data_IF_472737309446
#
_entry.id   IF_472737309446
#
_cell.length_a   1.000
_cell.length_b   1.000
_cell.length_c   1.000
_cell.angle_alpha   90.00
_cell.angle_beta   90.00
_cell.angle_gamma   90.00
#
_symmetry.space_group_name_H-M   'P 1'
#
loop_
_entity.id
_entity.type
_entity.pdbx_description
1 polymer ?
#
# COMPACT_ATOMS: atom_id res chain seq x y z
N UNK A 1 2.72 -28.24 8.02
CA UNK A 1 1.93 -26.90 7.34
C UNK A 1 2.56 -26.31 5.85
N UNK A 2 4.21 -26.70 5.75
CA UNK A 2 4.39 -26.34 4.84
C UNK A 2 3.88 -27.31 3.68
N UNK A 3 3.90 -28.54 3.63
CA UNK A 3 3.61 -29.78 2.71
C UNK A 3 2.35 -29.12 2.17
N UNK A 4 0.90 -28.97 3.32
CA UNK A 4 -0.13 -28.86 3.19
C UNK A 4 0.08 -27.14 2.03
N UNK A 5 0.56 -26.21 2.26
CA UNK A 5 0.63 -24.84 2.11
C UNK A 5 0.99 -25.51 0.35
N UNK A 6 1.98 -26.29 -0.51
CA UNK A 6 2.36 -26.72 -1.00
C UNK A 6 1.32 -27.42 -1.73
N UNK A 7 0.77 -28.07 -1.32
CA UNK A 7 -0.31 -28.73 -2.18
C UNK A 7 -1.55 -28.01 -1.99
N UNK A 8 -2.03 -26.83 -1.73
CA UNK A 8 -2.60 -25.98 -1.85
C UNK A 8 -2.27 -25.06 -2.71
N UNK A 9 -1.06 -24.55 -3.39
CA UNK A 9 -0.73 -23.67 -4.08
C UNK A 9 0.40 -24.12 -4.43
N UNK A 10 1.14 -24.72 -5.07
CA UNK A 10 2.18 -25.34 -5.44
C UNK A 10 2.43 -24.29 -6.84
N UNK A 11 1.65 -23.56 -7.89
CA UNK A 11 1.52 -22.86 -8.96
C UNK A 11 2.35 -21.87 -9.02
N UNK A 12 1.85 -21.48 -7.46
CA UNK A 12 2.40 -19.74 -7.53
C UNK A 12 3.40 -19.74 -6.53
N UNK A 13 4.08 -20.53 -5.69
CA UNK A 13 4.63 -20.75 -4.82
C UNK A 13 6.38 -19.78 -4.78
N UNK A 14 6.18 -18.67 -4.14
CA UNK A 14 7.39 -17.50 -4.51
C UNK A 14 8.61 -17.64 -3.43
N UNK A 15 8.76 -18.77 -2.68
CA UNK A 15 10.09 -18.61 -1.98
C UNK A 15 9.94 -17.29 -0.52
N UNK A 16 8.88 -16.87 -0.89
CA UNK A 16 8.88 -15.75 0.14
C UNK A 16 8.35 -16.21 1.45
N UNK A 17 8.60 -16.17 2.80
CA UNK A 17 7.97 -16.37 3.63
C UNK A 17 7.06 -15.61 4.90
N UNK A 18 6.59 -15.68 5.08
CA UNK A 18 5.12 -15.03 5.96
C UNK A 18 5.59 -15.45 7.18
N UNK A 19 4.85 -15.22 8.46
CA UNK A 19 4.97 -15.01 9.67
C UNK A 19 3.51 -15.28 10.25
N UNK A 20 3.22 -16.26 11.19
CA UNK A 20 1.77 -16.31 11.64
C UNK A 20 2.36 -15.92 13.17
N UNK A 21 2.28 -14.23 13.22
CA UNK A 21 2.79 -13.35 14.43
C UNK A 21 2.24 -13.97 15.71
N UNK A 22 3.25 -13.45 16.62
CA UNK A 22 2.54 -13.70 17.81
C UNK A 22 2.47 -12.44 18.81
N UNK A 23 1.78 -11.97 19.89
CA UNK A 23 1.48 -11.02 20.30
C UNK A 23 3.15 -9.91 20.74
N UNK A 24 3.47 -11.10 21.63
CA UNK A 24 4.49 -10.71 22.31
C UNK A 24 5.74 -11.35 22.12
N UNK A 25 5.81 -11.54 20.83
CA UNK A 25 7.27 -12.31 20.34
C UNK A 25 7.42 -12.14 18.71
N UNK A 26 8.95 -11.60 18.88
CA UNK A 26 9.13 -11.70 17.28
C UNK A 26 9.54 -12.94 16.49
N UNK A 27 9.52 -13.85 17.15
CA UNK A 27 9.74 -15.34 16.67
C UNK A 27 7.73 -15.80 16.58
N UNK A 28 7.51 -16.05 15.13
CA UNK A 28 6.38 -16.06 14.81
C UNK A 28 5.62 -17.94 15.41
N UNK A 29 4.21 -17.93 15.43
CA UNK A 29 4.46 -19.53 15.72
C UNK A 29 4.83 -20.54 14.81
N UNK A 30 4.42 -20.11 13.27
CA UNK A 30 5.23 -20.85 12.01
C UNK A 30 5.35 -19.87 11.04
N UNK A 31 6.19 -20.23 9.93
CA UNK A 31 6.24 -19.51 8.71
C UNK A 31 5.54 -20.66 7.45
N UNK A 32 5.20 -19.78 6.81
CA UNK A 32 4.34 -20.33 5.22
C UNK A 32 4.91 -19.57 4.31
N UNK A 33 4.40 -19.85 2.88
CA UNK A 33 4.99 -19.36 1.70
C UNK A 33 3.93 -17.96 1.75
N UNK A 34 3.83 -16.56 1.13
CA UNK A 34 3.33 -16.04 0.96
C UNK A 34 2.12 -16.49 0.19
N UNK A 35 2.27 -17.11 -1.00
CA UNK A 35 0.99 -17.46 -1.87
C UNK A 35 -0.30 -18.44 -1.23
N UNK A 36 0.68 -19.22 0.11
CA UNK A 36 -0.85 -20.15 0.87
C UNK A 36 -1.15 -19.27 2.10
N UNK A 37 -0.52 -17.72 2.48
CA UNK A 37 -1.05 -17.17 3.56
C UNK A 37 -2.62 -16.88 3.72
N UNK A 38 -3.24 -16.94 2.83
CA UNK A 38 -4.93 -16.44 2.82
C UNK A 38 -5.52 -17.45 3.18
N UNK A 39 -5.11 -19.08 2.97
CA UNK A 39 -5.46 -20.01 3.31
C UNK A 39 -5.85 -20.56 4.60
N UNK A 40 -4.66 -20.24 5.59
CA UNK A 40 -4.57 -20.21 7.06
C UNK A 40 -5.54 -18.49 7.78
N UNK A 41 -5.72 -18.13 6.76
CA UNK A 41 -6.18 -16.79 7.64
C UNK A 41 -4.83 -15.90 8.57
N UNK A 42 -4.16 -16.40 8.17
CA UNK A 42 -2.90 -15.73 9.52
C UNK A 42 -3.26 -14.30 9.06
N UNK A 43 -2.03 -13.25 10.09
CA UNK A 43 -1.99 -11.75 9.33
C UNK A 43 -0.44 -11.90 8.16
N UNK A 44 -1.08 -10.98 7.22
CA UNK A 44 -0.15 -10.84 6.49
C UNK A 44 -0.05 -9.14 6.40
N UNK A 45 1.38 -8.90 5.64
CA UNK A 45 2.07 -7.46 5.98
C UNK A 45 2.21 -7.00 4.52
N UNK A 46 1.99 -5.98 4.31
CA UNK A 46 2.65 -5.42 3.23
C UNK A 46 3.34 -3.81 3.01
N UNK A 47 3.85 -3.29 2.84
CA UNK A 47 4.49 -1.75 2.79
C UNK A 47 3.91 -0.93 1.35
N UNK A 48 3.39 -0.15 1.59
CA UNK A 48 2.98 1.10 0.50
C UNK A 48 3.83 2.14 0.74
N UNK A 49 4.00 2.96 -0.78
CA UNK A 49 4.65 4.35 -0.97
C UNK A 49 3.72 4.94 -1.89
N UNK A 50 3.30 6.27 -1.05
CA UNK A 50 3.10 7.33 -1.97
C UNK A 50 3.84 8.99 -2.27
N UNK A 51 4.72 8.19 -3.44
CA UNK A 51 5.20 9.22 -4.22
C UNK A 51 4.85 10.03 -4.74
N UNK A 52 4.73 11.80 -4.08
CA UNK A 52 3.86 12.91 -4.90
C UNK A 52 4.99 14.06 -5.10
N UNK A 53 4.49 15.21 -5.87
CA UNK A 53 5.16 15.93 -6.11
C UNK A 53 4.22 17.28 -5.95
N UNK A 54 4.68 18.30 -4.94
CA UNK A 54 4.09 19.39 -4.68
C UNK A 54 4.34 20.78 -5.51
N UNK A 55 3.56 21.50 -6.30
CA UNK A 55 3.21 22.41 -6.93
C UNK A 55 3.44 23.54 -6.51
N UNK A 56 3.98 24.66 -6.94
CA UNK A 56 4.12 26.45 -6.69
C UNK A 56 2.42 26.77 -7.05
N UNK A 57 1.68 27.24 -5.93
CA UNK A 57 0.43 27.33 -6.17
C UNK A 57 0.30 28.39 -7.59
N UNK A 58 -0.48 28.39 -8.69
CA UNK A 58 -0.75 29.18 -9.76
C UNK A 58 -1.89 30.62 -9.44
N UNK A 59 -1.72 31.59 -9.52
CA UNK A 59 -2.78 32.49 -9.59
C UNK A 59 -3.72 32.15 -10.40
N UNK A 60 -5.17 31.22 -10.21
CA UNK A 60 -6.15 31.04 -10.95
C UNK A 60 -6.51 29.76 -11.47
N UNK A 61 -5.30 29.01 -10.79
CA UNK A 61 -5.63 27.41 -10.76
C UNK A 61 -6.14 27.28 -9.12
N UNK A 62 -7.52 26.03 -9.74
CA UNK A 62 -8.43 25.61 -8.21
C UNK A 62 -7.94 23.94 -8.49
N UNK A 63 -8.07 24.21 -6.78
CA UNK A 63 -7.68 22.24 -6.44
C UNK A 63 -6.29 22.74 -5.82
N UNK A 64 -6.03 21.20 -5.58
CA UNK A 64 -4.79 21.31 -5.32
C UNK A 64 -3.80 20.94 -5.83
N UNK A 65 -2.68 21.87 -4.71
CA UNK A 65 -1.32 21.68 -5.91
C UNK A 65 -0.53 20.64 -5.57
N UNK A 66 -1.11 19.55 -5.77
CA UNK A 66 -0.20 18.23 -5.52
C UNK A 66 -1.10 17.09 -6.29
N UNK A 67 -0.02 16.24 -6.90
CA UNK A 67 0.25 15.39 -7.91
C UNK A 67 0.88 14.03 -7.48
N UNK A 68 0.32 12.92 -7.55
CA UNK A 68 0.82 11.66 -7.15
C UNK A 68 1.08 10.92 -8.42
N UNK A 69 2.14 10.00 -7.83
CA UNK A 69 2.63 8.58 -8.58
C UNK A 69 1.58 7.82 -8.77
N UNK A 70 1.06 7.05 -9.50
CA UNK A 70 0.55 5.76 -9.35
C UNK A 70 1.16 4.99 -10.88
N UNK A 71 1.97 3.75 -9.92
CA UNK A 71 2.28 2.35 -11.15
C UNK A 71 1.13 1.86 -11.84
N UNK A 72 1.05 1.48 -12.91
CA UNK A 72 0.22 0.87 -13.71
C UNK A 72 1.15 -1.01 -13.40
N UNK A 73 0.34 -1.62 -13.07
CA UNK A 73 0.70 -3.61 -12.77
C UNK A 73 1.07 -3.53 -13.56
N UNK A 74 2.29 -4.34 -13.95
CA UNK A 74 2.56 -5.42 -14.88
C UNK A 74 1.86 -6.44 -15.63
N UNK A 75 1.17 -6.71 -16.97
CA UNK A 75 0.06 -7.38 -17.10
C UNK A 75 0.54 -9.15 -17.03
N UNK A 76 1.83 -9.48 -16.52
CA UNK A 76 2.49 -10.32 -16.30
C UNK A 76 2.28 -10.91 -14.44
N UNK A 77 1.45 -10.12 -13.16
CA UNK A 77 1.32 -10.29 -12.24
C UNK A 77 -0.36 -10.88 -12.04
N UNK A 78 0.57 -11.72 -11.23
CA UNK A 78 -0.51 -12.84 -10.98
C UNK A 78 -2.03 -12.36 -10.29
N UNK A 79 -1.77 -11.14 -9.87
CA UNK A 79 -3.04 -10.53 -8.38
C UNK A 79 -3.19 -8.98 -9.29
N UNK A 80 -4.11 -8.41 -10.11
CA UNK A 80 -4.80 -7.20 -10.40
C UNK A 80 -3.85 -6.82 -11.31
N UNK A 81 -3.55 -7.35 -12.77
CA UNK A 81 -2.88 -6.96 -14.11
C UNK A 81 -3.36 -5.83 -14.11
N UNK A 82 -2.65 -5.26 -14.95
CA UNK A 82 -3.09 -3.56 -15.31
C UNK A 82 -4.01 -2.48 -14.61
N UNK A 83 -4.05 -2.97 -13.16
CA UNK A 83 -4.48 -2.04 -12.10
C UNK A 83 -3.77 -0.94 -11.91
N UNK A 84 -4.19 -0.02 -11.60
CA UNK A 84 -3.56 1.29 -10.60
C UNK A 84 -2.72 0.91 -9.53
N UNK A 85 -1.71 1.21 -8.93
CA UNK A 85 -0.89 0.55 -7.69
C UNK A 85 -0.88 1.60 -7.15
N UNK A 86 0.08 1.63 -6.17
CA UNK A 86 0.79 3.27 -5.21
C UNK A 86 1.96 3.30 -6.46
N UNK A 87 3.51 4.16 -6.12
CA UNK A 87 4.64 4.21 -6.49
C UNK A 87 5.14 3.09 -6.53
N UNK A 88 5.25 2.78 -5.01
CA UNK A 88 5.76 1.46 -5.11
C UNK A 88 5.03 0.22 -3.99
N UNK A 89 4.68 -0.83 -4.28
CA UNK A 89 3.96 -1.69 -3.23
C UNK A 89 4.27 -2.83 -3.38
N UNK A 90 4.87 -3.27 -2.30
CA UNK A 90 5.59 -4.59 -1.94
C UNK A 90 4.50 -5.57 -0.34
N UNK A 91 4.77 -7.05 -0.65
CA UNK A 91 4.39 -8.22 0.22
C UNK A 91 5.85 -7.85 1.61
N UNK A 92 5.68 -8.12 2.75
CA UNK A 92 6.66 -7.83 3.81
C UNK A 92 7.03 -9.20 3.96
N UNK A 93 7.66 -9.59 3.28
CA UNK A 93 8.76 -11.10 4.11
C UNK A 93 8.97 -10.80 5.61
N UNK A 94 8.78 -12.54 6.14
CA UNK A 94 9.28 -11.71 7.75
C UNK A 94 10.32 -11.57 8.65
N UNK A 95 11.39 -11.82 7.89
CA UNK A 95 12.59 -11.56 8.24
C UNK A 95 13.42 -10.46 8.00
N UNK A 96 12.66 -9.22 7.50
CA UNK A 96 12.82 -7.97 7.26
C UNK A 96 11.83 -7.14 7.59
N UNK A 97 12.62 -5.83 7.60
CA UNK A 97 11.75 -4.80 8.55
C UNK A 97 10.88 -4.23 7.72
N UNK A 98 10.09 -3.34 7.64
CA UNK A 98 8.74 -2.55 6.93
C UNK A 98 9.79 -1.63 6.05
N UNK A 99 11.00 -0.82 6.60
CA UNK A 99 11.61 0.58 6.43
C UNK A 99 12.35 -0.26 4.72
N UNK A 100 13.19 -1.46 6.00
CA UNK A 100 14.31 -2.22 4.90
C UNK A 100 13.75 -2.58 3.57
N UNK A 101 12.56 -3.43 3.73
CA UNK A 101 11.65 -4.02 2.46
C UNK A 101 11.07 -2.47 1.67
N UNK A 102 10.49 -1.64 2.00
CA UNK A 102 10.60 -0.37 1.37
C UNK A 102 11.74 0.11 0.43
N UNK A 103 12.69 -0.08 1.31
CA UNK A 103 14.13 0.48 0.37
C UNK A 103 14.44 -0.68 -0.99
N UNK A 104 14.39 -1.52 -0.73
CA UNK A 104 14.06 -2.76 -1.87
C UNK A 104 13.35 -2.31 -2.60
N UNK A 105 12.22 -2.58 -2.65
CA UNK A 105 11.00 -2.30 -3.50
C UNK A 105 11.20 -1.11 -4.16
N UNK A 106 11.32 -0.08 -3.31
CA UNK A 106 11.64 1.25 -4.11
C UNK A 106 12.62 1.03 -4.92
N UNK A 107 14.05 0.52 -4.65
CA UNK A 107 14.97 0.60 -5.94
C UNK A 107 14.49 -0.65 -6.98
N UNK A 108 13.85 -1.41 -6.95
CA UNK A 108 13.13 -2.67 -7.50
C UNK A 108 11.85 -2.04 -8.79
N UNK A 109 11.11 -1.22 -8.18
CA UNK A 109 10.09 -1.30 -8.97
C UNK A 109 9.94 0.11 -9.69
N UNK A 110 10.54 0.85 -8.99
CA UNK A 110 10.79 2.43 -9.19
C UNK A 110 11.91 3.19 -9.93
N UNK A 111 13.41 2.08 -9.37
CA UNK A 111 14.81 2.57 -9.55
C UNK A 111 14.79 3.98 -8.16
N UNK A 112 14.02 3.99 -7.39
CA UNK A 112 13.86 5.07 -6.55
C UNK A 112 15.17 4.12 -5.98
N UNK A 113 16.88 4.49 -5.92
CA UNK A 113 17.90 4.14 -4.62
C UNK A 113 17.49 4.92 -3.23
N UNK A 114 17.77 3.75 -2.48
CA UNK A 114 18.30 3.72 -1.04
C UNK A 114 18.90 5.34 -0.59
N UNK A 115 19.90 6.16 -1.54
CA UNK A 115 20.64 7.36 -1.62
C UNK A 115 19.38 8.39 -1.61
N UNK A 116 18.72 8.49 -2.63
CA UNK A 116 17.74 9.13 -3.24
C UNK A 116 16.39 9.48 -1.64
N UNK A 117 15.83 8.50 -1.65
CA UNK A 117 14.69 8.16 -1.02
C UNK A 117 15.07 8.27 0.97
N UNK A 118 16.22 8.08 1.20
CA UNK A 118 16.43 7.92 2.61
C UNK A 118 16.40 8.93 3.53
N UNK A 119 16.41 10.30 2.93
CA UNK A 119 16.25 11.56 3.73
C UNK A 119 14.66 12.06 3.43
N UNK A 120 14.50 11.86 3.07
CA UNK A 120 13.03 12.54 2.35
C UNK A 120 11.55 11.28 2.80
N UNK A 121 11.83 10.31 2.96
CA UNK A 121 10.53 8.95 3.30
C UNK A 121 10.22 9.33 4.51
N UNK A 122 8.99 9.28 4.89
CA UNK A 122 8.05 9.43 6.40
C UNK A 122 7.42 7.85 6.13
N UNK A 123 7.35 7.28 7.19
CA UNK A 123 6.81 6.67 7.99
C UNK A 123 4.87 7.43 8.39
N UNK A 124 4.24 6.88 7.71
CA UNK A 124 3.07 7.51 8.07
C UNK A 124 1.68 6.53 8.69
N UNK A 125 1.90 5.63 9.14
CA UNK A 125 0.97 4.66 9.89
C UNK A 125 1.02 3.31 9.33
N UNK A 126 -0.07 2.38 9.48
CA UNK A 126 -0.26 1.44 9.00
C UNK A 126 -2.26 1.42 8.74
N UNK A 127 -2.93 0.86 7.53
CA UNK A 127 -4.01 0.71 7.58
C UNK A 127 -4.31 -0.88 7.82
N UNK A 128 -5.05 -1.39 8.76
CA UNK A 128 -6.01 -3.01 8.36
C UNK A 128 -6.96 -3.30 8.33
N UNK A 129 -7.22 -4.00 6.89
CA UNK A 129 -8.46 -4.53 6.40
C UNK A 129 -8.88 -5.97 6.47
N UNK A 130 -9.73 -6.72 6.56
CA UNK A 130 -9.91 -7.63 6.65
C UNK A 130 -11.31 -8.39 6.00
N UNK A 131 -11.00 -9.45 4.84
CA UNK A 131 -12.01 -9.94 4.01
C UNK A 131 -11.98 -11.01 4.06
N UNK A 132 -13.31 -11.58 3.44
CA UNK A 132 -13.37 -13.16 3.24
C UNK A 132 -12.88 -13.61 1.75
N UNK A 133 -12.30 -14.36 1.14
CA UNK A 133 -11.58 -14.76 -0.11
C UNK A 133 -11.90 -16.06 -0.51
N UNK A 134 -12.41 -16.26 -1.56
CA UNK A 134 -12.55 -17.43 -2.36
C UNK A 134 -11.85 -18.88 -1.87
N UNK A 135 -10.61 -18.21 -1.18
CA UNK A 135 -9.93 -19.72 -0.62
C UNK A 135 -9.72 -19.40 0.58
N UNK A 136 -10.14 -18.67 1.70
CA UNK A 136 -10.02 -18.53 2.37
C UNK A 136 -10.40 -16.71 3.32
N UNK A 137 -9.29 -16.15 3.77
CA UNK A 137 -9.56 -15.35 4.81
C UNK A 137 -8.19 -14.79 4.63
N UNK A 138 -8.49 -13.12 4.74
CA UNK A 138 -7.60 -12.10 4.08
C UNK A 138 -7.19 -11.26 5.50
N UNK A 139 -6.48 -11.14 6.50
CA UNK A 139 -6.23 -10.07 7.46
C UNK A 139 -4.40 -9.19 6.86
N UNK A 140 -4.85 -8.37 6.20
CA UNK A 140 -3.72 -7.62 5.69
C UNK A 140 -3.37 -6.63 6.61
N UNK A 141 -1.86 -6.18 7.09
CA UNK A 141 -1.63 -5.19 7.60
C UNK A 141 -0.61 -4.58 6.13
N UNK A 142 -0.89 -2.94 5.92
CA UNK A 142 -0.08 -2.19 5.12
C UNK A 142 0.30 -0.89 5.93
N UNK A 143 1.85 -1.48 5.94
CA UNK A 143 3.01 -0.09 6.55
C UNK A 143 2.98 1.25 5.02
N UNK A 144 2.41 1.99 5.47
CA UNK A 144 2.35 3.23 4.74
C UNK A 144 3.42 3.94 4.84
N UNK A 145 4.21 4.64 3.66
CA UNK A 145 5.15 5.54 3.91
C UNK A 145 4.95 6.67 2.84
N UNK A 146 5.46 7.73 2.72
CA UNK A 146 5.11 8.81 1.81
C UNK A 146 6.68 9.28 1.28
N UNK A 147 6.81 10.08 0.01
CA UNK A 147 7.78 10.52 0.10
C UNK A 147 7.74 11.62 -0.99
N UNK A 148 8.10 12.87 -0.60
CA UNK A 148 7.82 14.07 -1.52
C UNK A 148 8.88 14.12 -2.44
N UNK A 149 8.83 14.30 -3.90
CA UNK A 149 9.90 13.73 -5.13
C UNK A 149 9.82 15.51 -6.03
N UNK A 150 10.68 15.54 -6.39
CA UNK A 150 11.04 16.31 -7.13
C UNK A 150 9.79 16.46 -8.79
N UNK A 151 10.04 17.40 -9.04
CA UNK A 151 8.87 18.01 -10.33
C UNK A 151 10.20 17.33 -11.58
N UNK A 152 10.97 16.96 -11.65
CA UNK A 152 11.78 16.57 -12.77
C UNK A 152 12.17 15.09 -12.51
N UNK A 153 12.19 14.36 -11.54
CA UNK A 153 12.09 13.25 -11.22
C UNK A 153 11.34 12.46 -11.92
N UNK A 154 11.66 11.11 -12.51
CA UNK A 154 10.79 10.29 -13.40
C UNK A 154 11.24 8.72 -12.65
N UNK A 155 9.75 8.04 -12.43
CA UNK A 155 10.24 6.91 -12.04
C UNK A 155 11.20 5.64 -13.16
N UNK A 156 11.70 4.71 -13.19
CA UNK A 156 12.21 3.50 -13.91
C UNK A 156 11.82 2.43 -13.49
N UNK A 157 11.22 1.31 -14.33
CA UNK A 157 10.58 0.01 -14.11
C UNK A 157 12.27 -0.90 -14.54
N UNK A 158 12.44 -1.53 -12.84
CA UNK A 158 13.91 -1.98 -13.01
C UNK A 158 13.41 -3.51 -13.16
N UNK A 159 13.13 -4.04 -12.87
CA UNK A 159 12.66 -5.68 -12.47
C UNK A 159 11.08 -6.28 -13.54
N UNK A 160 10.45 -5.43 -13.81
CA UNK A 160 9.49 -5.70 -15.11
C UNK A 160 8.01 -5.87 -14.34
N UNK A 161 7.70 -5.57 -12.66
CA UNK A 161 6.67 -5.41 -12.32
C UNK A 161 5.93 -4.74 -12.36
N UNK A 162 6.23 -3.52 -12.87
CA UNK A 162 5.10 -2.13 -13.17
C UNK A 162 5.41 -2.17 -14.88
N UNK A 163 4.28 -1.77 -15.28
CA UNK A 163 3.85 -1.41 -17.10
C UNK A 163 4.67 -0.08 -16.95
N UNK A 164 4.04 0.75 -16.77
CA UNK A 164 4.05 2.39 -16.94
C UNK A 164 4.03 2.86 -15.66
N UNK A 165 4.58 4.15 -15.31
CA UNK A 165 4.20 4.61 -14.66
C UNK A 165 3.67 6.31 -14.57
N UNK A 166 2.17 6.94 -13.65
CA UNK A 166 1.50 8.34 -14.62
C UNK A 166 1.53 8.75 -13.11
N UNK A 167 1.80 10.19 -13.20
CA UNK A 167 1.71 11.37 -12.48
C UNK A 167 0.04 12.42 -12.19
N UNK A 168 -0.83 11.87 -11.62
CA UNK A 168 -1.61 12.59 -11.84
C UNK A 168 -2.11 13.58 -10.94
N UNK A 169 -2.98 14.83 -11.19
CA UNK A 169 -3.28 15.55 -9.98
C UNK A 169 -4.24 15.02 -9.05
N UNK A 170 -3.79 15.06 -8.15
CA UNK A 170 -4.70 14.20 -6.97
C UNK A 170 -6.19 14.37 -6.61
N UNK A 171 -6.83 15.57 -7.29
CA UNK A 171 -8.19 15.79 -7.47
C UNK A 171 -8.61 14.70 -8.71
N UNK A 172 -7.69 14.62 -9.45
CA UNK A 172 -8.00 13.73 -10.50
C UNK A 172 -7.95 12.04 -9.93
N UNK A 173 -7.26 11.97 -9.08
CA UNK A 173 -7.09 10.38 -8.59
C UNK A 173 -8.24 10.63 -7.78
N UNK A 174 -8.79 10.98 -6.79
CA UNK A 174 -10.05 11.53 -6.36
C UNK A 174 -11.22 11.23 -6.93
N UNK A 175 -11.85 11.58 -8.06
CA UNK A 175 -12.18 11.73 -8.94
C UNK A 175 -12.60 10.31 -9.36
N UNK A 176 -11.76 9.78 -10.00
CA UNK A 176 -11.24 8.48 -11.01
C UNK A 176 -11.91 7.35 -9.64
N UNK A 177 -10.99 7.36 -8.34
CA UNK A 177 -11.17 6.71 -7.60
C UNK A 177 -13.08 6.72 -6.95
N UNK A 178 -13.86 7.54 -7.20
CA UNK A 178 -14.95 7.47 -6.68
C UNK A 178 -15.61 7.12 -7.92
N UNK A 179 -15.33 7.33 -9.18
CA UNK A 179 -15.85 6.75 -10.02
C UNK A 179 -15.81 5.46 -11.01
N UNK A 180 -14.32 5.01 -11.05
CA UNK A 180 -13.90 3.83 -10.99
C UNK A 180 -13.42 3.34 -10.52
N UNK A 181 -13.51 3.01 -9.10
CA UNK A 181 -13.04 2.01 -8.15
C UNK A 181 -12.01 0.98 -8.66
N UNK A 182 -12.53 0.43 -9.37
CA UNK A 182 -12.43 -1.28 -10.12
C UNK A 182 -10.61 -1.12 -10.91
N UNK A 183 -10.44 0.42 -11.51
CA UNK A 183 -9.41 0.43 -11.84
C UNK A 183 -8.12 0.53 -11.27
N UNK A 184 -8.01 0.81 -9.80
CA UNK A 184 -7.49 0.38 -8.39
C UNK A 184 -7.39 -1.07 -8.29
N UNK A 185 -6.23 -1.23 -7.83
CA UNK A 185 -5.96 -2.44 -7.18
C UNK A 185 -6.63 -2.15 -4.98
N UNK A 186 -7.31 -3.22 -5.40
CA UNK A 186 -8.38 -2.65 -4.02
C UNK A 186 -7.98 -2.25 -2.94
N UNK A 187 -6.90 -2.32 -2.23
CA UNK A 187 -6.49 -2.19 -1.39
C UNK A 187 -5.59 -0.41 -1.32
N UNK A 188 -5.12 -0.59 -2.75
CA UNK A 188 -4.32 0.86 -3.03
C UNK A 188 -5.50 2.02 -2.55
N UNK A 189 -7.11 2.13 -2.57
CA UNK A 189 -7.32 2.94 -2.64
C UNK A 189 -8.07 3.29 -1.18
N UNK A 190 -7.77 2.29 -0.30
CA UNK A 190 -8.11 2.35 1.06
C UNK A 190 -5.92 3.52 1.68
N UNK A 191 -5.32 3.25 0.75
CA UNK A 191 -3.71 4.01 1.15
C UNK A 191 -3.65 5.50 0.23
N UNK A 192 -4.45 5.49 -0.31
CA UNK A 192 -4.40 6.54 -1.17
C UNK A 192 -6.08 7.50 -0.43
N UNK A 193 -6.60 6.83 0.25
CA UNK A 193 -7.74 7.93 1.05
C UNK A 193 -7.23 8.40 2.34
N UNK A 194 -6.13 7.49 3.03
CA UNK A 194 -5.58 7.91 4.09
C UNK A 194 -4.21 8.61 3.79
N UNK A 195 -4.21 9.08 2.58
CA UNK A 195 -2.69 9.74 1.88
C UNK A 195 -3.66 10.85 1.64
N UNK A 196 -4.76 10.97 1.33
CA UNK A 196 -5.62 12.66 1.19
C UNK A 196 -6.06 12.86 2.17
N UNK A 197 -6.40 12.28 3.86
CA UNK A 197 -6.82 12.67 4.43
C UNK A 197 -5.57 13.44 5.28
N UNK A 198 -4.43 12.69 5.58
CA UNK A 198 -3.35 13.30 5.64
C UNK A 198 -2.61 14.50 5.48
N UNK A 199 -2.50 14.59 3.74
CA UNK A 199 -2.33 15.92 3.26
C UNK A 199 -3.45 16.87 2.72
N UNK A 200 -4.22 16.65 3.66
CA UNK A 200 -5.83 17.66 3.58
C UNK A 200 -6.10 18.00 2.71
N UNK A 201 -6.20 17.06 1.55
CA UNK A 201 -6.98 17.07 0.38
C UNK A 201 -8.57 16.49 0.28
N UNK A 202 -8.50 15.70 1.41
CA UNK A 202 -10.08 15.43 1.77
C UNK A 202 -10.13 16.00 3.81
N UNK A 203 -11.05 16.53 4.06
CA UNK A 203 -10.92 17.61 5.36
C UNK A 203 -12.42 17.27 5.31
N UNK A 204 -12.61 17.12 6.66
CA UNK A 204 -14.20 17.78 7.18
C UNK A 204 -15.30 18.89 6.28
N UNK A 205 -14.74 19.71 5.92
CA UNK A 205 -15.41 21.23 5.01
C UNK A 205 -15.68 20.43 3.46
N UNK A 206 -15.92 18.75 3.20
CA UNK A 206 -15.72 17.88 1.82
C UNK A 206 -17.03 17.42 1.70
N UNK A 207 -18.09 17.59 3.62
CA UNK A 207 -18.73 16.44 4.01
C UNK A 207 -20.02 17.32 4.52
N UNK A 208 -20.89 16.69 4.25
CA UNK A 208 -22.30 17.56 4.48
C UNK A 208 -22.67 17.10 5.51
N UNK A 209 -22.60 15.65 6.29
CA UNK A 209 -23.10 15.22 7.54
C UNK A 209 -21.44 15.13 8.12
N UNK A 210 -21.74 15.75 9.57
CA UNK A 210 -20.09 15.79 10.44
C UNK A 210 -19.76 13.96 10.28
N UNK A 211 -20.79 13.36 11.05
CA UNK A 211 -20.49 11.81 10.98
C UNK A 211 -20.05 10.87 9.75
N UNK A 212 -20.35 11.23 8.65
CA UNK A 212 -19.21 11.06 7.50
C UNK A 212 -17.99 11.11 7.37
N UNK A 213 -17.26 12.15 7.75
CA UNK A 213 -15.71 12.48 7.53
C UNK A 213 -14.92 11.90 8.87
N UNK A 214 -15.69 11.54 9.59
CA UNK A 214 -15.50 10.72 11.16
C UNK A 214 -15.58 9.63 10.73
N UNK A 215 -16.37 8.72 9.87
CA UNK A 215 -16.54 7.42 9.52
C UNK A 215 -15.54 6.97 9.00
N UNK A 216 -15.08 7.69 7.64
CA UNK A 216 -14.09 7.70 6.79
C UNK A 216 -12.49 7.31 7.39
N UNK A 217 -12.11 8.55 8.31
CA UNK A 217 -11.08 8.43 9.51
C UNK A 217 -11.33 6.79 10.17
N UNK A 218 -12.38 6.76 10.88
CA UNK A 218 -12.72 5.79 11.96
C UNK A 218 -12.39 4.08 11.21
N UNK A 219 -13.34 4.21 10.09
CA UNK A 219 -12.97 2.95 9.10
C UNK A 219 -11.64 2.48 8.69
N UNK A 220 -10.75 3.81 8.39
CA UNK A 220 -9.67 4.02 8.00
C UNK A 220 -8.75 3.00 8.73
N UNK A 221 -8.99 3.34 9.98
CA UNK A 221 -8.28 2.77 10.99
C UNK A 221 -9.06 2.37 12.39
N UNK A 222 -9.86 1.25 11.70
CA UNK A 222 -10.60 0.38 12.44
C UNK A 222 -9.97 -0.44 13.52
N UNK A 223 -9.95 -0.25 15.24
CA UNK A 223 -9.00 -1.15 15.70
C UNK A 223 -10.11 -2.79 16.45
N UNK A 224 -9.83 -3.66 16.16
CA UNK A 224 -9.96 -4.69 16.05
C UNK A 224 -9.73 -5.54 16.94
N UNK A 225 -8.78 -4.85 18.12
CA UNK A 225 -8.09 -5.85 18.79
C UNK A 225 -8.84 -5.44 20.76
N UNK A 226 -8.07 -5.71 21.72
CA UNK A 226 -7.97 -5.11 23.03
C UNK A 226 -6.88 -5.37 23.64
N UNK A 227 -5.92 -4.76 22.80
CA UNK A 227 -4.42 -4.59 24.12
C UNK A 227 -3.89 -3.48 24.18
N UNK A 228 -3.44 -3.47 25.06
CA UNK A 228 -2.68 -1.70 25.66
C UNK A 228 -1.74 -1.09 24.48
N UNK A 229 -1.45 0.38 24.36
CA UNK A 229 -0.20 0.30 23.89
C UNK A 229 0.52 -0.02 24.30
N UNK A 230 1.49 -0.26 23.35
CA UNK A 230 2.95 -0.26 23.89
C UNK A 230 3.92 1.04 23.17
N UNK A 231 4.95 0.83 23.06
CA UNK A 231 5.46 2.08 22.92
C UNK A 231 7.61 1.44 22.67
#
# INVERSE_FOLDING_TARGET
>A
MQEVAMALKAESWRNEAYGAARPDDNEPWFRIDRSASTFFGISQFGCHLNGYVRHSPQPNEHGHSLSVWLGVRSSGKAICPGKLDTLVGGGLPWDMSPLDNMFKEAEEEAGLSRIEIHRSIRSTGALTYRNDEVHGYKHNTMFTFDVELPSTWQPENVDGEVDSFQLWPVDDVLCHMQSNPEAFKPDVCLVLLDFCVRHGVLSAADFERPGDYSALCSNLHAFHGSSAIVL
#
